data_IF_759083800183
#
_entry.id   IF_759083800183
#
_cell.length_a   1.000
_cell.length_b   1.000
_cell.length_c   1.000
_cell.angle_alpha   90.00
_cell.angle_beta   90.00
_cell.angle_gamma   90.00
#
_symmetry.space_group_name_H-M   'P 1'
#
loop_
_entity.id
_entity.type
_entity.pdbx_description
1 polymer ?
#
# COMPACT_ATOMS: atom_id res chain seq x y z
N UNK A 1 19.24 8.58 -10.40
CA UNK A 1 18.53 7.79 -8.81
C UNK A 1 17.14 6.88 -9.64
N UNK A 2 17.32 5.43 -9.17
CA UNK A 2 16.18 4.84 -9.48
C UNK A 2 15.17 5.20 -8.66
N UNK A 3 13.73 4.45 -8.71
CA UNK A 3 12.56 4.80 -8.31
C UNK A 3 12.43 4.39 -6.91
N UNK A 4 13.34 3.22 -6.67
CA UNK A 4 13.14 2.88 -5.21
C UNK A 4 13.96 3.16 -4.55
N UNK A 5 15.21 3.91 -4.59
CA UNK A 5 15.81 4.83 -3.75
C UNK A 5 15.11 5.91 -3.03
N UNK A 6 14.40 6.47 -3.97
CA UNK A 6 13.23 7.10 -3.71
C UNK A 6 12.14 7.14 -2.58
N UNK A 7 11.45 5.58 -2.84
CA UNK A 7 10.37 5.11 -1.79
C UNK A 7 10.97 4.87 -0.63
N UNK A 8 12.11 4.41 -0.77
CA UNK A 8 12.94 4.21 0.66
C UNK A 8 13.67 5.22 1.42
N UNK A 9 13.58 6.45 0.72
CA UNK A 9 14.27 7.20 1.28
C UNK A 9 13.31 7.69 2.33
N UNK A 10 11.93 8.17 1.72
CA UNK A 10 10.70 8.92 2.08
C UNK A 10 10.07 8.03 3.26
N UNK A 11 9.86 6.95 2.95
CA UNK A 11 8.91 5.93 4.11
C UNK A 11 10.31 6.12 5.42
N UNK A 12 11.08 6.04 4.99
CA UNK A 12 12.16 6.53 6.72
C UNK A 12 11.74 7.55 6.98
N UNK A 13 11.50 8.80 6.57
CA UNK A 13 11.85 9.90 7.22
C UNK A 13 10.20 10.27 7.62
N UNK A 14 9.08 9.76 7.05
CA UNK A 14 8.02 9.19 7.07
C UNK A 14 7.87 8.83 8.70
N UNK A 15 7.89 7.58 8.86
CA UNK A 15 7.80 6.36 10.48
C UNK A 15 8.71 6.97 11.63
N UNK A 16 9.70 8.23 11.10
CA UNK A 16 9.99 9.03 12.15
C UNK A 16 9.08 10.28 12.80
N UNK A 17 8.38 10.53 11.96
CA UNK A 17 7.03 11.76 12.52
C UNK A 17 5.81 11.26 13.42
N UNK A 18 5.46 11.87 14.48
CA UNK A 18 4.98 12.03 15.49
C UNK A 18 3.11 11.66 15.84
N UNK A 19 3.11 11.13 14.19
CA UNK A 19 1.24 10.80 14.57
C UNK A 19 0.98 9.29 14.17
N UNK A 20 1.76 8.86 14.98
CA UNK A 20 1.54 7.46 15.23
C UNK A 20 0.28 6.70 15.46
N UNK A 21 -1.07 7.38 15.64
CA UNK A 21 -2.57 6.89 15.84
C UNK A 21 -3.03 6.52 14.36
N UNK A 22 -3.00 7.71 13.79
CA UNK A 22 -3.73 7.66 12.04
C UNK A 22 -3.22 6.80 11.53
N UNK A 23 -1.37 6.75 11.30
CA UNK A 23 -0.39 5.73 10.76
C UNK A 23 -0.98 4.18 11.01
N UNK A 24 -1.47 4.07 12.35
CA UNK A 24 -1.59 2.74 12.71
C UNK A 24 -2.85 2.02 12.14
N UNK A 25 -3.70 3.26 12.15
CA UNK A 25 -5.01 2.99 11.94
C UNK A 25 -5.36 1.95 10.13
N UNK A 26 -4.30 3.06 9.68
CA UNK A 26 -4.69 3.10 8.12
C UNK A 26 -3.67 1.94 7.78
N UNK A 27 -2.78 1.35 8.63
CA UNK A 27 -1.95 0.39 8.06
C UNK A 27 -2.88 -0.98 8.88
N UNK A 28 -3.54 -0.80 9.89
CA UNK A 28 -4.12 -2.04 10.37
C UNK A 28 -5.07 -2.09 9.07
N UNK A 29 -6.10 -1.33 8.61
CA UNK A 29 -7.05 -1.59 7.18
C UNK A 29 -6.41 -2.05 6.53
N UNK A 30 -4.87 -1.66 5.73
CA UNK A 30 -4.59 -2.06 4.47
C UNK A 30 -3.75 -3.97 4.82
N UNK A 31 -3.47 -4.17 6.25
CA UNK A 31 -2.85 -5.22 6.46
C UNK A 31 -4.37 -6.33 6.63
N UNK A 32 -5.55 -5.91 6.63
CA UNK A 32 -6.62 -6.75 7.22
C UNK A 32 -6.72 -7.81 5.91
N UNK A 33 -7.21 -8.92 6.30
CA UNK A 33 -7.44 -10.13 5.26
C UNK A 33 -8.83 -10.53 4.82
N UNK A 34 -9.69 -9.34 5.11
CA UNK A 34 -11.19 -9.21 5.16
C UNK A 34 -11.56 -10.06 3.80
N UNK A 35 -12.65 -11.05 3.66
CA UNK A 35 -13.36 -12.12 3.01
C UNK A 35 -13.75 -11.46 1.50
N UNK A 36 -13.78 -10.07 0.87
CA UNK A 36 -13.92 -9.75 -0.11
C UNK A 36 -12.90 -9.34 -0.91
N UNK A 37 -11.70 -9.69 -1.10
CA UNK A 37 -10.76 -9.40 -1.87
C UNK A 37 -11.02 -9.90 -3.35
N UNK A 38 -11.68 -10.95 -3.58
CA UNK A 38 -12.11 -11.40 -4.48
C UNK A 38 -12.85 -11.01 -5.42
N UNK A 39 -13.65 -10.14 -5.02
CA UNK A 39 -14.54 -8.92 -6.08
C UNK A 39 -13.53 -8.31 -6.75
N UNK A 40 -11.99 -7.71 -6.38
CA UNK A 40 -11.21 -7.61 -7.15
C UNK A 40 -10.51 -7.96 -7.81
N UNK A 41 -10.51 -9.49 -8.28
CA UNK A 41 -9.51 -10.34 -8.39
C UNK A 41 -9.54 -10.51 -10.23
N UNK A 42 -10.43 -10.26 -10.65
CA UNK A 42 -10.47 -9.73 -11.95
C UNK A 42 -9.81 -8.86 -12.90
N UNK A 43 -9.79 -7.80 -11.94
CA UNK A 43 -9.57 -6.35 -12.13
C UNK A 43 -7.97 -6.42 -11.90
N UNK A 44 -7.77 -7.40 -11.00
CA UNK A 44 -6.05 -7.19 -10.84
C UNK A 44 -5.25 -8.45 -11.51
N UNK A 45 -5.68 -9.05 -12.22
CA UNK A 45 -5.05 -10.00 -12.89
C UNK A 45 -4.81 -9.65 -14.13
N UNK A 46 -5.17 -8.45 -14.94
CA UNK A 46 -5.60 -7.82 -15.56
C UNK A 46 -3.80 -7.08 -15.61
N UNK A 47 -2.82 -7.17 -14.31
CA UNK A 47 -2.13 -6.47 -14.00
C UNK A 47 -0.78 -6.99 -14.89
N UNK A 48 0.10 -6.33 -15.80
CA UNK A 48 1.34 -7.15 -16.32
C UNK A 48 2.15 -7.01 -15.24
N UNK A 49 3.31 -7.81 -14.98
CA UNK A 49 4.23 -7.93 -13.76
C UNK A 49 5.15 -9.12 -14.12
N UNK A 50 6.63 -9.01 -14.40
CA UNK A 50 7.71 -9.99 -14.72
C UNK A 50 7.62 -11.52 -14.04
N UNK A 51 7.78 -11.26 -12.44
CA UNK A 51 7.46 -11.89 -11.46
C UNK A 51 6.39 -11.74 -10.56
N UNK A 52 6.28 -12.86 -9.42
CA UNK A 52 5.52 -12.67 -7.85
C UNK A 52 4.21 -12.24 -8.57
N UNK A 53 3.61 -12.19 -9.66
CA UNK A 53 2.53 -12.26 -10.40
C UNK A 53 1.33 -12.47 -8.94
N UNK A 54 1.16 -13.23 -8.73
CA UNK A 54 0.21 -14.02 -7.22
C UNK A 54 0.24 -12.48 -6.07
N UNK A 55 1.26 -12.26 -5.71
CA UNK A 55 1.45 -11.26 -4.60
C UNK A 55 1.19 -9.42 -5.13
N UNK A 56 1.63 -9.72 -6.37
CA UNK A 56 1.31 -8.14 -6.46
C UNK A 56 -0.11 -7.88 -7.13
N UNK A 57 -1.23 -9.30 -7.11
CA UNK A 57 -2.38 -9.44 -7.39
C UNK A 57 -3.11 -9.37 -5.91
N UNK A 58 -2.66 -9.62 -5.55
CA UNK A 58 -2.79 -9.39 -3.46
C UNK A 58 -3.14 -8.36 -3.02
N UNK A 59 -1.73 -7.47 -3.44
CA UNK A 59 -1.43 -6.00 -3.19
C UNK A 59 -2.73 -5.58 -4.00
N UNK A 60 -2.57 -5.41 -5.22
CA UNK A 60 -3.75 -4.98 -5.91
C UNK A 60 -4.96 -4.94 -5.60
N UNK A 61 -6.36 -6.20 -4.88
CA UNK A 61 -7.02 -6.22 -4.15
C UNK A 61 -6.85 -5.52 -2.99
N UNK A 62 -5.68 -5.47 -2.31
CA UNK A 62 -6.16 -5.13 -0.59
C UNK A 62 -5.98 -3.28 -1.27
N UNK A 63 -4.89 -2.96 -2.03
CA UNK A 63 -5.69 -1.31 -2.44
C UNK A 63 -7.11 -0.67 -3.21
N UNK A 64 -7.64 -1.54 -3.68
CA UNK A 64 -8.65 -1.23 -4.19
C UNK A 64 -9.37 -1.60 -3.35
N UNK A 65 -9.69 -2.50 -1.92
CA UNK A 65 -10.85 -2.48 -1.47
C UNK A 65 -10.17 -1.63 -0.11
N UNK A 66 -9.49 -0.40 -0.35
CA UNK A 66 -8.66 0.30 0.86
C UNK A 66 -9.52 1.24 -0.20
N UNK A 67 -9.02 1.47 -1.13
CA UNK A 67 -9.78 3.35 -2.15
C UNK A 67 -11.29 2.80 -1.93
N UNK A 68 -12.21 1.71 -2.15
CA UNK A 68 -13.62 1.67 -2.11
C UNK A 68 -14.41 2.19 -0.49
N UNK A 69 -13.33 1.79 0.32
CA UNK A 69 -13.85 2.18 1.42
C UNK A 69 -13.29 3.14 2.35
N UNK A 70 -12.42 3.82 1.47
CA UNK A 70 -11.67 5.18 1.46
C UNK A 70 -12.73 6.62 1.83
N UNK A 71 -13.86 6.50 0.88
CA UNK A 71 -14.47 7.40 1.38
C UNK A 71 -15.04 7.35 3.01
N UNK A 72 -14.85 6.81 3.53
CA UNK A 72 -15.09 6.85 5.53
C UNK A 72 -14.13 7.84 5.16
N UNK A 73 -12.51 7.76 5.30
CA UNK A 73 -11.46 8.24 5.66
C UNK A 73 -11.37 9.75 5.01
N UNK A 74 -11.55 10.09 3.95
CA UNK A 74 -11.92 11.25 3.22
C UNK A 74 -12.89 12.47 3.97
N UNK A 75 -13.64 11.76 5.02
CA UNK A 75 -14.41 12.81 5.70
C UNK A 75 -13.96 13.08 6.67
N UNK A 76 -12.81 12.40 7.14
CA UNK A 76 -12.15 12.16 8.76
C UNK A 76 -10.89 12.93 8.34
N UNK A 77 -10.89 14.29 9.05
CA UNK A 77 -9.93 15.49 9.66
C UNK A 77 -9.16 14.68 10.01
N UNK A 78 -8.11 13.82 9.31
CA UNK A 78 -7.17 13.05 10.06
C UNK A 78 -5.66 13.37 9.21
N UNK A 79 -5.43 14.75 9.29
CA UNK A 79 -4.25 15.68 8.90
C UNK A 79 -3.29 14.98 8.08
N UNK A 80 -3.18 14.25 7.20
CA UNK A 80 -2.85 13.22 5.89
C UNK A 80 -3.70 13.46 5.05
N UNK A 81 -2.70 13.40 3.95
CA UNK A 81 -3.46 13.37 2.42
C UNK A 81 -3.33 11.41 2.30
N UNK A 82 -4.43 11.13 2.08
CA UNK A 82 -4.49 9.51 2.19
C UNK A 82 -3.59 9.19 0.59
N UNK A 83 -3.83 9.67 -0.46
CA UNK A 83 -3.14 9.51 -1.35
C UNK A 83 -1.65 9.47 -1.30
N UNK A 84 -1.16 10.43 -0.15
CA UNK A 84 0.17 10.15 0.15
C UNK A 84 0.56 8.89 0.72
N UNK A 85 -0.43 8.79 1.88
CA UNK A 85 0.03 7.17 2.95
C UNK A 85 0.27 6.11 1.89
N UNK A 86 -1.02 5.69 1.26
CA UNK A 86 -1.16 4.84 0.10
C UNK A 86 -0.14 4.63 -0.92
N UNK A 87 0.43 5.33 -1.35
CA UNK A 87 1.85 5.81 -1.98
C UNK A 87 3.21 5.20 -1.42
N UNK A 88 2.90 5.47 -0.39
CA UNK A 88 4.40 4.97 0.95
C UNK A 88 3.52 3.50 0.75
N UNK A 89 2.66 2.91 1.17
CA UNK A 89 2.08 1.22 1.23
C UNK A 89 3.06 0.30 -0.07
N UNK A 90 2.19 1.37 -0.97
CA UNK A 90 2.68 0.01 -2.35
C UNK A 90 4.06 0.67 -2.03
N UNK A 91 4.74 1.67 -2.26
CA UNK A 91 6.56 1.37 -2.58
C UNK A 91 7.13 0.46 -1.77
N UNK A 92 6.64 0.20 0.05
CA UNK A 92 7.12 -0.58 0.67
C UNK A 92 6.68 -2.12 0.01
N UNK A 93 5.43 -2.41 -0.45
CA UNK A 93 5.02 -3.36 -0.42
C UNK A 93 5.56 -4.02 -1.88
N UNK A 94 6.09 -3.23 -3.05
CA UNK A 94 6.76 -2.98 -4.15
C UNK A 94 8.04 -3.53 -3.57
N UNK A 95 8.41 -2.63 -2.74
CA UNK A 95 10.13 -3.15 -1.91
C UNK A 95 10.27 -4.57 -1.44
N UNK A 96 9.38 -5.06 -0.82
CA UNK A 96 9.46 -6.24 0.32
C UNK A 96 9.25 -7.14 -0.87
N UNK A 97 8.72 -6.96 -1.97
CA UNK A 97 8.55 -8.54 -3.42
C UNK A 97 10.01 -8.44 -4.16
N UNK A 98 10.36 -7.25 -4.80
CA UNK A 98 11.32 -7.55 -5.92
C UNK A 98 12.89 -6.60 -5.41
N UNK A 99 12.52 -6.23 -4.14
CA UNK A 99 13.73 -5.42 -3.16
C UNK A 99 14.61 -6.57 -2.53
N UNK A 100 14.14 -7.48 -2.61
CA UNK A 100 14.83 -8.45 -1.73
C UNK A 100 16.31 -9.24 -2.35
N UNK A 101 16.69 -8.63 -3.77
CA UNK A 101 17.59 -9.10 -4.48
C UNK A 101 18.78 -8.18 -4.58
N UNK A 102 19.89 -8.61 -3.73
CA UNK A 102 21.51 -8.64 -4.14
C UNK A 102 22.03 -8.57 -2.41
N UNK A 103 22.23 -8.94 -1.74
CA UNK A 103 23.28 -9.64 -1.38
C UNK A 103 23.39 -10.78 -0.51
#
# INVERSE_FOLDING_TARGET
>A
MSSQYKCMYFSRLFLNSSKELNLKFFFDAMSSESSNLSKYHEECNKIIVSNHKDKMIRNCEKFLRFLENSKIWNDANNGYDVSTLLNYWLCDEITRIYGVNNT
#
